data_IF_765937856700
#
_entry.id   IF_765937856700
#
_cell.length_a   1.000
_cell.length_b   1.000
_cell.length_c   1.000
_cell.angle_alpha   90.00
_cell.angle_beta   90.00
_cell.angle_gamma   90.00
#
_symmetry.space_group_name_H-M   'P 1'
#
loop_
_entity.id
_entity.type
_entity.pdbx_description
1 polymer ?
#
# COMPACT_ATOMS: atom_id res chain seq x y z
N UNK A 1 23.81 3.57 -16.01
CA UNK A 1 22.63 2.65 -15.75
C UNK A 1 21.15 3.64 -15.56
N UNK A 2 20.84 3.45 -16.33
CA UNK A 2 19.43 4.20 -15.36
C UNK A 2 19.15 3.97 -14.31
N UNK A 3 18.53 4.67 -13.52
CA UNK A 3 18.01 4.33 -12.00
C UNK A 3 17.05 3.46 -12.19
N UNK A 4 16.55 2.55 -11.37
CA UNK A 4 15.50 2.51 -10.35
C UNK A 4 14.24 3.21 -10.20
N UNK A 5 13.24 3.56 -10.80
CA UNK A 5 12.20 4.53 -10.83
C UNK A 5 11.62 3.75 -10.17
N UNK A 6 10.99 4.52 -8.98
CA UNK A 6 10.14 3.83 -8.01
C UNK A 6 9.21 5.15 -7.67
N UNK A 7 7.41 4.92 -8.25
CA UNK A 7 6.57 5.58 -7.77
C UNK A 7 5.54 5.10 -6.68
N UNK A 8 5.33 6.20 -5.54
CA UNK A 8 4.06 5.94 -4.52
C UNK A 8 3.20 7.01 -4.45
N UNK A 9 1.76 6.28 -4.72
CA UNK A 9 0.99 7.43 -4.70
C UNK A 9 1.06 7.83 -3.48
N UNK A 10 0.67 9.00 -3.43
CA UNK A 10 0.18 9.92 -1.90
C UNK A 10 -0.71 10.98 -2.22
N UNK A 11 -1.53 10.93 -1.23
CA UNK A 11 -3.36 11.03 -1.73
C UNK A 11 -3.54 11.60 0.22
N UNK A 12 -4.45 12.64 0.11
CA UNK A 12 -4.89 13.14 1.45
C UNK A 12 -5.28 11.69 2.62
N UNK A 13 -5.35 11.90 3.43
CA UNK A 13 -5.15 11.10 4.57
C UNK A 13 -4.91 9.52 4.28
N UNK A 14 -3.73 9.36 3.52
CA UNK A 14 -2.60 8.57 3.43
C UNK A 14 -2.22 7.95 5.13
N UNK A 15 -2.18 6.36 5.32
CA UNK A 15 -1.09 6.40 6.46
C UNK A 15 0.14 6.18 6.10
N UNK A 16 0.77 7.64 6.60
CA UNK A 16 2.02 8.55 6.06
C UNK A 16 3.68 6.88 6.34
N UNK A 17 2.91 5.92 7.42
CA UNK A 17 3.95 4.84 7.46
C UNK A 17 3.86 3.75 6.34
N UNK A 18 2.52 3.54 5.97
CA UNK A 18 2.41 2.36 4.76
C UNK A 18 3.53 3.17 3.74
N UNK A 19 3.83 4.55 3.29
CA UNK A 19 4.67 4.99 2.19
C UNK A 19 5.55 5.28 2.91
N UNK A 20 6.09 6.00 4.18
CA UNK A 20 7.10 6.17 4.25
C UNK A 20 8.51 5.04 4.84
N UNK A 21 7.40 3.73 5.36
CA UNK A 21 8.53 2.45 5.89
C UNK A 21 9.01 1.93 4.72
N UNK A 22 8.20 1.55 3.73
CA UNK A 22 8.70 1.07 2.39
C UNK A 22 9.40 1.95 1.58
N UNK A 23 9.00 2.92 1.61
CA UNK A 23 10.39 4.27 0.59
C UNK A 23 11.82 4.39 1.67
N UNK A 24 11.89 4.22 3.01
CA UNK A 24 13.02 4.41 3.45
C UNK A 24 13.63 3.15 2.84
N UNK A 25 13.49 2.16 2.86
CA UNK A 25 13.64 0.40 2.36
C UNK A 25 14.43 0.71 1.09
N UNK A 26 13.46 1.29 0.21
CA UNK A 26 13.44 0.73 -1.08
C UNK A 26 14.31 1.76 -1.48
N UNK A 27 14.50 2.92 -1.07
CA UNK A 27 15.65 4.31 -1.31
C UNK A 27 17.25 3.65 -1.06
N UNK A 28 17.60 2.80 -0.83
CA UNK A 28 18.69 1.64 -0.46
C UNK A 28 18.99 0.50 -1.54
N UNK A 29 17.97 0.31 -2.81
CA UNK A 29 17.91 -0.56 -3.51
C UNK A 29 18.86 -0.49 -4.39
N UNK A 30 19.76 0.83 -4.35
CA UNK A 30 20.89 1.34 -5.30
C UNK A 30 20.36 1.29 -6.74
N UNK A 31 21.27 2.91 -6.84
CA UNK A 31 21.01 4.12 -7.60
C UNK A 31 19.41 4.27 -8.19
N UNK A 32 18.59 4.32 -7.38
CA UNK A 32 16.94 5.19 -7.58
C UNK A 32 16.70 5.80 -7.74
N UNK A 33 15.83 6.35 -8.17
CA UNK A 33 14.33 7.36 -8.31
C UNK A 33 13.51 7.46 -7.48
N UNK A 34 13.72 8.13 -6.66
CA UNK A 34 11.79 7.50 -5.85
C UNK A 34 11.45 8.88 -6.21
N UNK A 35 9.67 8.80 -6.42
CA UNK A 35 9.03 9.96 -6.63
C UNK A 35 7.20 9.74 -5.63
N UNK A 36 6.86 10.69 -4.96
CA UNK A 36 5.81 11.19 -3.94
C UNK A 36 4.92 11.41 -5.07
N UNK A 37 3.94 10.63 -5.61
CA UNK A 37 3.18 11.35 -6.60
C UNK A 37 1.64 11.35 -6.60
N UNK A 38 1.25 12.60 -6.74
CA UNK A 38 -0.24 13.21 -6.59
C UNK A 38 -0.74 13.97 -7.80
N UNK A 39 -2.15 14.81 -7.44
CA UNK A 39 -2.23 15.61 -8.38
C UNK A 39 -1.66 16.55 -8.99
N UNK A 40 -1.07 17.39 -7.41
CA UNK A 40 -0.65 18.74 -7.87
C UNK A 40 0.68 18.28 -6.85
N UNK A 41 1.83 19.40 -6.67
CA UNK A 41 3.21 19.73 -5.86
C UNK A 41 2.69 20.29 -4.50
N UNK A 42 1.73 20.55 -4.09
CA UNK A 42 0.97 21.09 -2.91
C UNK A 42 1.01 20.07 -2.07
N UNK A 43 1.03 20.69 -0.63
CA UNK A 43 1.24 19.92 0.56
C UNK A 43 0.04 18.82 0.45
N UNK A 44 0.20 17.31 0.71
CA UNK A 44 -0.79 16.52 0.87
C UNK A 44 -0.77 16.44 2.60
N UNK A 45 -2.43 16.29 3.23
CA UNK A 45 -2.83 15.91 4.62
C UNK A 45 -2.42 14.46 4.75
N UNK A 46 -1.50 13.84 5.76
CA UNK A 46 -1.42 12.31 6.29
C UNK A 46 -2.44 12.63 7.45
N UNK A 47 -3.07 11.13 7.43
CA UNK A 47 -4.17 11.04 8.73
C UNK A 47 -3.42 10.78 9.88
N UNK A 48 -1.92 11.35 9.95
CA UNK A 48 -1.38 11.87 11.39
C UNK A 48 -1.32 13.35 11.64
N UNK A 49 -1.80 13.70 10.70
CA UNK A 49 -2.22 15.78 10.75
C UNK A 49 -0.64 16.16 10.57
N UNK A 50 -0.06 15.08 9.94
CA UNK A 50 1.13 16.62 9.03
C UNK A 50 1.25 16.20 7.46
N UNK A 51 1.64 17.15 7.05
CA UNK A 51 1.84 17.15 5.42
C UNK A 51 2.88 16.45 4.65
N UNK A 52 2.89 15.87 3.57
CA UNK A 52 3.86 15.31 3.06
C UNK A 52 3.85 16.02 1.22
N UNK A 53 5.11 16.74 0.57
CA UNK A 53 5.07 17.32 -0.03
C UNK A 53 5.23 16.60 -1.37
N UNK A 54 4.20 16.16 -2.11
CA UNK A 54 4.74 15.06 -3.25
C UNK A 54 5.71 15.78 -4.21
N UNK A 55 6.41 15.00 -5.15
CA UNK A 55 7.55 15.24 -6.31
C UNK A 55 7.78 15.64 -7.75
N UNK A 56 6.25 14.83 -7.44
CA UNK A 56 5.90 14.60 -9.32
C UNK A 56 3.99 14.55 -9.22
N UNK A 57 4.14 14.93 -10.30
CA UNK A 57 2.41 14.60 -10.37
C UNK A 57 1.88 13.29 -11.15
N UNK A 58 0.98 13.04 -11.50
CA UNK A 58 0.08 12.34 -12.84
C UNK A 58 0.97 12.08 -14.27
N UNK A 59 0.91 13.70 -14.38
CA UNK A 59 1.17 13.85 -15.90
C UNK A 59 2.84 13.59 -15.99
N UNK A 60 3.83 13.47 -15.01
CA UNK A 60 4.90 13.74 -15.08
C UNK A 60 5.61 12.30 -14.84
N UNK A 61 4.68 11.35 -14.20
CA UNK A 61 5.04 10.20 -14.23
C UNK A 61 4.68 8.86 -15.00
N UNK A 62 5.08 9.04 -16.42
CA UNK A 62 4.20 7.94 -17.07
C UNK A 62 4.01 6.26 -16.87
N UNK A 63 5.44 5.87 -16.41
CA UNK A 63 6.16 4.81 -16.28
C UNK A 63 7.03 4.28 -14.85
N UNK A 64 6.54 3.90 -14.67
CA UNK A 64 7.67 3.21 -12.98
C UNK A 64 7.98 1.70 -13.19
N UNK A 65 9.79 1.36 -12.73
CA UNK A 65 9.64 0.29 -12.86
C UNK A 65 8.92 -0.56 -11.22
N UNK A 66 8.57 0.45 -10.22
CA UNK A 66 8.01 -0.30 -8.87
C UNK A 66 6.88 0.63 -8.66
N UNK A 67 5.82 0.29 -8.71
CA UNK A 67 4.83 0.57 -8.44
C UNK A 67 4.30 0.62 -6.50
N UNK A 68 4.27 1.30 -6.06
CA UNK A 68 3.41 1.49 -4.55
C UNK A 68 3.00 2.15 -4.11
N UNK A 69 1.27 1.49 -3.66
CA UNK A 69 0.44 1.86 -3.02
C UNK A 69 0.26 1.82 -1.46
N UNK A 70 0.23 3.05 -0.97
CA UNK A 70 -0.24 2.66 0.76
C UNK A 70 -1.64 2.66 0.62
N UNK A 71 -1.67 2.46 2.33
CA UNK A 71 -3.33 2.49 2.36
C UNK A 71 -3.39 3.87 3.63
N UNK A 72 -4.61 3.97 4.05
CA UNK A 72 -5.02 4.93 4.49
C UNK A 72 -6.54 4.75 4.95
N UNK A 73 -7.05 6.34 5.78
CA UNK A 73 -8.57 6.09 5.36
C UNK A 73 -9.04 6.97 4.22
N UNK A 74 -8.19 7.61 3.62
CA UNK A 74 -8.62 8.59 2.06
C UNK A 74 -8.85 7.06 1.24
N UNK A 75 -8.87 6.15 1.17
CA UNK A 75 -8.71 5.02 0.14
C UNK A 75 -9.66 4.93 -0.78
N UNK A 76 -10.79 5.31 -0.08
CA UNK A 76 -12.63 5.10 -1.05
C UNK A 76 -12.26 6.38 -1.84
N UNK A 77 -12.01 7.38 -1.45
CA UNK A 77 -11.93 8.78 -2.35
C UNK A 77 -10.77 9.14 -3.21
N UNK A 78 -9.58 7.96 -3.31
CA UNK A 78 -9.09 8.03 -4.14
C UNK A 78 -9.37 7.40 -5.21
N UNK A 79 -10.67 5.75 -4.80
CA UNK A 79 -11.16 4.81 -5.99
C UNK A 79 -11.96 5.68 -6.64
N UNK A 80 -13.27 6.80 -6.40
CA UNK A 80 -13.85 7.68 -6.62
C UNK A 80 -13.01 8.82 -7.44
N UNK A 81 -11.76 8.56 -7.29
CA UNK A 81 -10.79 9.29 -8.46
C UNK A 81 -10.34 8.89 -9.60
N UNK A 82 -11.20 9.20 -11.09
CA UNK A 82 -10.75 9.09 -12.25
C UNK A 82 -9.21 9.07 -12.77
N UNK A 83 -8.81 10.84 -12.73
CA UNK A 83 -7.26 10.42 -12.84
C UNK A 83 -6.05 9.56 -11.73
N UNK A 84 -6.74 9.63 -10.70
CA UNK A 84 -5.51 8.30 -9.77
C UNK A 84 -5.87 7.13 -10.52
N UNK A 85 -7.58 6.92 -10.53
CA UNK A 85 -7.47 5.09 -11.22
C UNK A 85 -6.62 4.64 -12.97
N UNK A 86 -6.80 6.24 -13.25
CA UNK A 86 -6.35 6.21 -15.03
C UNK A 86 -4.77 6.37 -14.49
N UNK A 87 -4.29 6.72 -14.15
CA UNK A 87 -2.96 7.04 -13.76
C UNK A 87 -2.21 5.23 -13.03
N UNK A 88 -2.62 4.80 -12.01
CA UNK A 88 -2.74 3.72 -11.60
C UNK A 88 -2.79 2.63 -12.96
N UNK A 89 -3.69 2.82 -13.35
CA UNK A 89 -3.93 1.34 -14.69
C UNK A 89 -2.65 1.54 -15.46
N UNK A 90 -2.19 3.36 -16.09
CA UNK A 90 -1.34 2.99 -16.32
C UNK A 90 -0.13 2.92 -16.12
N UNK A 91 0.11 3.10 -14.82
CA UNK A 91 1.69 3.32 -14.75
C UNK A 91 1.76 1.57 -14.17
N UNK A 92 0.65 0.98 -13.81
CA UNK A 92 0.87 -0.63 -13.16
C UNK A 92 0.80 -1.70 -14.26
N UNK A 93 0.82 -1.26 -15.52
CA UNK A 93 0.31 -2.15 -16.67
C UNK A 93 1.76 -2.38 -17.09
N UNK A 94 2.84 -1.37 -16.62
CA UNK A 94 4.30 -1.53 -18.24
C UNK A 94 4.85 -1.94 -16.76
N UNK A 95 4.46 -1.38 -15.01
CA UNK A 95 5.47 -1.73 -13.72
C UNK A 95 6.03 -3.35 -14.00
N UNK A 96 7.56 -3.11 -13.79
CA UNK A 96 8.05 -4.96 -13.40
C UNK A 96 7.61 -5.16 -12.06
N UNK A 97 7.47 -4.04 -11.08
CA UNK A 97 6.57 -4.97 -9.94
C UNK A 97 5.21 -3.76 -9.50
N UNK A 98 4.57 -4.27 -9.28
CA UNK A 98 3.40 -4.00 -8.25
C UNK A 98 2.68 -3.94 -7.17
N UNK A 99 3.09 -2.88 -6.07
CA UNK A 99 2.89 -3.31 -4.66
C UNK A 99 2.14 -2.24 -4.07
N UNK A 100 1.50 -2.95 -2.81
CA UNK A 100 0.91 -1.89 -2.05
C UNK A 100 0.90 -2.54 -0.27
N UNK A 101 0.63 -1.71 0.11
CA UNK A 101 0.40 -1.38 1.98
C UNK A 101 -0.71 -1.40 2.39
N UNK A 102 -1.04 -2.47 3.28
CA UNK A 102 -2.48 -1.89 4.17
C UNK A 102 -3.69 -2.15 3.16
N UNK A 103 -4.51 -1.02 3.89
CA UNK A 103 -6.01 -0.81 2.85
C UNK A 103 -5.83 -0.39 0.95
N UNK A 104 -4.39 -0.09 0.49
CA UNK A 104 -3.89 0.07 -0.74
C UNK A 104 -3.89 -0.75 -1.80
N UNK A 105 -3.87 -2.15 -1.21
CA UNK A 105 -4.07 -3.45 -2.04
C UNK A 105 -5.82 -3.21 -2.60
N UNK A 106 -6.94 -2.82 -1.86
CA UNK A 106 -8.02 -2.01 -2.31
C UNK A 106 -7.99 -1.30 -3.82
N UNK A 107 -7.39 -0.20 -3.54
CA UNK A 107 -7.03 0.59 -4.60
C UNK A 107 -6.33 0.12 -5.70
N UNK A 108 -5.31 -0.83 -5.58
CA UNK A 108 -4.89 -1.41 -6.37
C UNK A 108 -5.97 -2.71 -7.44
N UNK A 109 -6.75 -3.05 -6.33
CA UNK A 109 -7.92 -3.93 -6.92
C UNK A 109 -8.35 -3.38 -7.55
N UNK A 110 -9.64 -1.79 -7.05
CA UNK A 110 -10.34 -1.01 -7.90
C UNK A 110 -9.81 -0.68 -9.19
N UNK A 111 -8.06 -0.24 -8.69
CA UNK A 111 -7.63 -0.01 -10.53
C UNK A 111 -7.77 -1.24 -11.61
N UNK A 112 -8.33 -2.64 -11.33
CA UNK A 112 -7.76 -3.97 -12.03
C UNK A 112 -6.67 -4.17 -11.86
N UNK A 113 -5.82 -3.86 -11.05
CA UNK A 113 -4.61 -4.83 -11.16
C UNK A 113 -4.19 -6.07 -10.12
N UNK A 114 -5.35 -6.15 -9.59
CA UNK A 114 -5.35 -7.41 -8.90
C UNK A 114 -6.70 -8.83 -9.31
N UNK A 115 -7.02 -8.63 -10.23
CA UNK A 115 -8.08 -9.51 -10.74
C UNK A 115 -7.36 -10.60 -11.02
N UNK A 116 -7.82 -11.77 -10.20
CA UNK A 116 -6.96 -12.97 -10.24
C UNK A 116 -5.84 -13.21 -9.62
N UNK A 117 -5.21 -12.18 -8.98
CA UNK A 117 -4.38 -12.49 -7.91
C UNK A 117 -4.22 -12.67 -6.44
N UNK A 118 -3.53 -13.49 -5.77
CA UNK A 118 -3.18 -13.56 -4.58
C UNK A 118 -3.22 -11.96 -3.77
N UNK A 119 -3.40 -12.20 -2.80
CA UNK A 119 -3.30 -10.39 -2.26
C UNK A 119 -3.48 -10.40 -1.01
N UNK A 120 -2.72 -9.40 0.62
CA UNK A 120 -3.23 -9.67 1.82
C UNK A 120 -3.40 -8.18 1.48
N UNK A 121 -4.34 -7.60 2.96
CA UNK A 121 -4.63 -6.32 3.03
C UNK A 121 -4.24 -6.13 4.68
N UNK A 122 -5.19 -5.00 4.93
CA UNK A 122 -5.37 -5.04 6.44
C UNK A 122 -6.22 -5.78 7.39
N UNK A 123 -5.75 -6.21 8.06
CA UNK A 123 -6.62 -7.55 8.38
C UNK A 123 -7.95 -7.36 8.31
N UNK A 124 -8.52 -6.00 9.27
CA UNK A 124 -10.06 -5.22 9.28
C UNK A 124 -10.72 -5.25 7.77
N UNK A 125 -9.65 -4.65 7.05
CA UNK A 125 -10.68 -5.24 5.32
C UNK A 125 -10.28 -6.07 4.28
N UNK A 126 -9.45 -6.99 5.26
CA UNK A 126 -8.87 -8.24 4.53
C UNK A 126 -9.92 -9.26 3.49
N UNK A 127 -11.47 -9.02 3.65
CA UNK A 127 -12.83 -9.64 3.64
C UNK A 127 -12.77 -9.07 2.30
N UNK A 128 -12.51 -7.54 1.90
CA UNK A 128 -12.92 -6.92 0.62
C UNK A 128 -12.41 -6.77 -0.35
N UNK A 129 -10.80 -7.34 -0.43
CA UNK A 129 -10.24 -8.14 -1.75
C UNK A 129 -10.96 -8.82 -2.82
N UNK A 130 -11.54 -9.48 -2.35
CA UNK A 130 -12.54 -10.06 -3.67
C UNK A 130 -13.71 -9.59 -3.96
N UNK A 131 -14.02 -8.58 -3.61
CA UNK A 131 -15.19 -7.52 -3.86
C UNK A 131 -14.37 -7.16 -5.22
N UNK A 132 -13.15 -7.06 -5.33
CA UNK A 132 -12.10 -6.49 -6.54
C UNK A 132 -11.23 -7.77 -7.98
N UNK A 133 -11.92 -8.74 -7.36
CA UNK A 133 -11.30 -9.96 -7.82
C UNK A 133 -10.16 -10.62 -7.57
N UNK A 134 -9.21 -9.91 -6.43
CA UNK A 134 -8.16 -10.70 -5.75
C UNK A 134 -8.63 -12.29 -5.17
N UNK A 135 -7.99 -12.87 -5.02
CA UNK A 135 -8.07 -13.73 -3.96
C UNK A 135 -7.44 -13.93 -2.61
N UNK A 136 -7.81 -13.66 -1.42
CA UNK A 136 -7.55 -12.81 -0.09
C UNK A 136 -6.76 -13.86 0.61
N UNK A 137 -5.48 -14.01 0.82
CA UNK A 137 -4.04 -14.77 1.21
C UNK A 137 -4.16 -14.45 2.67
N UNK A 138 -4.48 -14.49 3.70
CA UNK A 138 -3.92 -14.37 5.46
C UNK A 138 -2.43 -14.62 5.42
N UNK A 139 -1.66 -13.71 5.06
CA UNK A 139 -0.09 -13.38 5.59
C UNK A 139 0.31 -12.10 5.76
N UNK A 140 1.16 -11.70 6.11
CA UNK A 140 2.27 -10.48 6.39
C UNK A 140 2.21 -9.90 4.82
N UNK A 141 2.85 -10.37 4.18
CA UNK A 141 3.01 -10.31 2.83
C UNK A 141 2.81 -11.81 2.14
N UNK A 142 2.45 -11.14 0.92
CA UNK A 142 1.92 -12.37 -0.06
C UNK A 142 2.57 -11.88 -1.71
N UNK A 143 3.45 -12.66 -2.30
CA UNK A 143 4.02 -12.61 -3.63
C UNK A 143 3.33 -13.27 -4.33
N UNK A 144 2.74 -13.14 -5.93
CA UNK A 144 2.05 -13.40 -7.05
C UNK A 144 2.49 -12.65 -8.30
N UNK A 145 3.53 -13.25 -8.83
CA UNK A 145 4.19 -13.53 -9.90
C UNK A 145 4.69 -12.18 -9.39
N UNK A 146 4.41 -10.92 -9.39
CA UNK A 146 5.01 -9.90 -10.09
C UNK A 146 4.34 -8.70 -9.13
N UNK A 147 3.20 -8.81 -8.43
CA UNK A 147 2.45 -8.41 -7.34
C UNK A 147 2.85 -8.81 -5.80
N UNK A 148 3.52 -7.63 -5.21
CA UNK A 148 3.64 -7.87 -4.11
C UNK A 148 2.68 -7.05 -2.93
N UNK A 149 1.83 -7.64 -1.95
CA UNK A 149 0.92 -7.03 -1.06
C UNK A 149 1.97 -7.12 0.15
N UNK A 150 1.45 -6.21 1.42
CA UNK A 150 1.90 -6.33 2.55
C UNK A 150 0.60 -5.94 3.52
N UNK A 151 0.42 -6.53 4.18
CA UNK A 151 -0.46 -6.39 5.33
C UNK A 151 -0.88 -5.07 6.27
N UNK A 152 -1.21 -4.96 7.41
CA UNK A 152 -1.22 -3.67 7.99
C UNK A 152 0.28 -2.94 8.04
N UNK A 153 -0.05 -1.55 8.01
CA UNK A 153 0.86 -0.90 7.83
C UNK A 153 2.60 -0.94 8.02
N UNK A 154 3.17 -1.69 8.96
CA UNK A 154 4.54 -1.77 9.40
C UNK A 154 4.97 -3.20 8.48
N UNK A 155 3.87 -3.87 8.15
CA UNK A 155 4.20 -5.04 6.90
C UNK A 155 5.16 -4.00 5.40
N UNK A 156 5.14 -2.72 5.54
CA UNK A 156 5.35 -2.21 4.04
C UNK A 156 6.74 -2.72 4.34
N UNK A 157 7.96 -2.13 5.63
CA UNK A 157 9.02 -2.36 5.83
C UNK A 157 9.74 -4.21 5.46
N UNK A 158 8.82 -5.22 5.88
CA UNK A 158 9.32 -6.24 5.77
C UNK A 158 8.71 -7.09 4.43
N UNK A 159 7.95 -6.19 3.40
CA UNK A 159 8.20 -6.21 2.02
C UNK A 159 9.12 -5.87 1.40
N UNK A 160 9.35 -4.72 1.68
CA UNK A 160 10.39 -4.04 1.01
C UNK A 160 11.83 -4.57 0.95
N UNK A 161 12.15 -5.22 2.46
CA UNK A 161 13.33 -6.14 2.20
C UNK A 161 13.26 -7.27 1.58
N UNK A 162 11.94 -8.32 1.84
CA UNK A 162 11.65 -9.75 1.21
C UNK A 162 12.17 -9.15 -0.96
N UNK A 163 11.17 -7.66 -1.13
CA UNK A 163 11.61 -7.25 -2.63
C UNK A 163 12.96 -6.89 -3.09
N UNK A 164 13.37 -6.25 -2.40
CA UNK A 164 14.98 -6.01 -2.16
C UNK A 164 15.37 -7.08 -2.47
N UNK A 165 15.75 -8.14 -1.53
CA UNK A 165 16.69 -9.46 -2.12
C UNK A 165 15.80 -10.29 -3.32
N UNK A 166 14.78 -10.36 -3.71
CA UNK A 166 14.21 -10.68 -5.37
C UNK A 166 14.87 -9.65 -6.66
N UNK A 167 15.17 -8.54 -5.85
CA UNK A 167 15.60 -7.52 -7.21
C UNK A 167 17.39 -7.54 -7.27
N UNK A 168 17.70 -7.46 -5.64
CA UNK A 168 19.36 -7.30 -5.82
C UNK A 168 20.20 -8.64 -4.79
N UNK A 169 19.04 -9.66 -4.87
CA UNK A 169 19.98 -10.60 -4.07
C UNK A 169 19.70 -10.84 -2.41
N UNK A 170 20.01 -11.46 -1.47
CA UNK A 170 19.53 -11.74 0.12
C UNK A 170 20.91 -11.02 0.55
N UNK A 171 21.82 -11.27 0.03
CA UNK A 171 23.12 -10.47 0.68
C UNK A 171 22.76 -8.55 0.41
N UNK A 172 22.18 -7.96 -0.64
CA UNK A 172 22.12 -6.72 -0.32
C UNK A 172 21.07 -6.49 0.77
N UNK A 173 20.06 -6.95 0.32
CA UNK A 173 18.62 -7.07 1.66
C UNK A 173 19.28 -7.26 2.74
N UNK A 174 19.97 -7.97 3.30
CA UNK A 174 20.94 -7.99 4.62
C UNK A 174 21.09 -7.12 5.11
N UNK A 175 21.77 -6.32 3.92
CA UNK A 175 22.91 -5.13 4.34
C UNK A 175 22.13 -3.87 4.37
N UNK A 176 21.08 -3.83 3.57
CA UNK A 176 19.82 -2.79 3.79
C UNK A 176 19.28 -2.91 5.12
N UNK A 177 18.81 -4.27 5.40
CA UNK A 177 18.63 -4.31 7.04
C UNK A 177 19.59 -4.18 7.99
N UNK A 178 20.58 -4.71 8.19
CA UNK A 178 21.63 -4.39 9.05
C UNK A 178 21.91 -2.80 9.46
N UNK A 179 21.81 -1.62 7.53
CA UNK A 179 21.99 -0.41 7.50
C UNK A 179 21.40 0.42 8.54
N UNK A 180 19.45 0.16 8.28
CA UNK A 180 18.97 0.84 9.38
C UNK A 180 18.45 0.28 10.62
N UNK A 181 19.27 -0.67 10.87
CA UNK A 181 18.83 -1.53 12.12
C UNK A 181 17.70 -2.30 12.55
N UNK A 182 17.31 -2.49 11.50
CA UNK A 182 16.00 -2.94 11.46
C UNK A 182 15.88 -4.22 12.17
N UNK A 183 15.79 -4.20 13.58
CA UNK A 183 15.66 -5.54 14.89
C UNK A 183 14.79 -5.07 15.89
N UNK A 184 13.05 -5.42 15.05
CA UNK A 184 12.18 -4.78 16.09
C UNK A 184 11.72 -5.44 17.30
N UNK A 185 11.83 -4.93 18.29
CA UNK A 185 11.04 -5.97 19.41
C UNK A 185 10.03 -5.00 19.74
N UNK A 186 9.07 -5.64 19.66
CA UNK A 186 7.92 -4.82 20.05
C UNK A 186 7.31 -5.30 21.29
N UNK A 187 7.22 -4.20 23.02
CA UNK A 187 6.70 -4.39 23.85
C UNK A 187 5.22 -4.86 23.84
N UNK A 188 4.76 -5.18 23.09
CA UNK A 188 2.74 -6.22 23.37
C UNK A 188 2.79 -6.94 22.17
N UNK A 189 2.62 -8.08 22.25
CA UNK A 189 2.18 -9.06 21.71
C UNK A 189 0.57 -9.24 20.95
N UNK A 190 0.32 -8.03 20.27
CA UNK A 190 -1.17 -7.53 20.03
C UNK A 190 -1.31 -7.16 18.49
N UNK A 191 -0.18 -7.32 17.85
CA UNK A 191 0.26 -6.74 16.83
C UNK A 191 -0.87 -7.74 15.42
N UNK A 192 -1.78 -8.71 15.62
CA UNK A 192 -2.35 -9.68 15.14
C UNK A 192 -3.80 -9.73 15.65
N UNK A 193 -5.10 -9.59 15.17
CA UNK A 193 -5.93 -10.31 15.95
C UNK A 193 -6.71 -11.65 16.43
N UNK A 194 -5.38 -12.35 15.94
CA UNK A 194 -5.56 -14.13 16.62
C UNK A 194 -4.49 -13.76 17.96
N UNK A 195 -3.74 -12.66 18.28
CA UNK A 195 -3.11 -12.37 19.55
C UNK A 195 -3.75 -11.00 20.45
N UNK A 196 -4.29 -9.98 20.43
CA UNK A 196 -5.14 -9.09 20.65
C UNK A 196 -6.43 -9.36 21.54
N UNK A 197 -6.78 -10.56 21.60
CA UNK A 197 -8.22 -11.06 22.53
C UNK A 197 -9.07 -10.36 22.25
N UNK A 198 -10.38 -10.79 22.49
CA UNK A 198 -11.99 -10.48 21.67
C UNK A 198 -11.81 -8.69 22.35
N UNK A 199 -11.63 -8.70 23.71
CA UNK A 199 -12.13 -7.03 24.19
C UNK A 199 -11.30 -5.95 23.44
N UNK A 200 -9.82 -6.31 23.18
CA UNK A 200 -9.66 -5.31 22.57
C UNK A 200 -9.68 -5.01 20.77
N UNK A 201 -9.89 -6.19 20.14
CA UNK A 201 -10.62 -6.44 19.01
C UNK A 201 -12.36 -5.33 19.16
N UNK A 202 -12.85 -5.35 20.16
CA UNK A 202 -14.65 -5.10 20.17
C UNK A 202 -13.91 -3.51 19.98
N UNK A 203 -12.71 -3.05 21.08
CA UNK A 203 -12.52 -1.49 21.03
C UNK A 203 -12.19 -1.12 20.48
N UNK A 204 -11.02 -1.56 19.17
CA UNK A 204 -11.14 -1.26 18.03
C UNK A 204 -12.07 -1.25 17.12
N UNK A 205 -13.18 -2.07 16.68
CA UNK A 205 -13.82 -2.33 16.39
C UNK A 205 -15.06 -0.73 16.36
N UNK A 206 -15.53 -0.58 17.54
CA UNK A 206 -16.16 0.96 18.14
C UNK A 206 -15.06 2.28 17.53
N UNK A 207 -13.53 2.09 17.80
CA UNK A 207 -13.19 2.95 17.49
C UNK A 207 -13.37 3.41 15.38
N UNK A 208 -13.33 2.08 15.10
CA UNK A 208 -13.45 2.20 13.65
C UNK A 208 -14.55 2.80 13.14
N UNK A 209 -15.63 2.11 14.11
CA UNK A 209 -16.91 2.89 13.86
C UNK A 209 -17.15 3.75 13.94
N UNK A 210 -16.90 4.46 14.67
CA UNK A 210 -16.64 6.25 14.84
C UNK A 210 -15.75 7.43 13.96
N UNK A 211 -14.82 6.28 13.53
CA UNK A 211 -13.53 7.05 13.01
C UNK A 211 -14.47 7.00 11.29
N UNK A 212 -14.91 6.29 11.28
CA UNK A 212 -15.22 5.95 9.63
C UNK A 212 -16.61 5.00 9.31
N UNK A 213 -17.90 5.42 9.75
CA UNK A 213 -19.00 4.58 10.09
C UNK A 213 -19.38 4.13 8.96
N UNK A 214 -19.23 4.49 7.49
CA UNK A 214 -19.71 4.14 6.51
C UNK A 214 -18.67 3.57 5.35
N UNK A 215 -17.81 3.00 6.11
CA UNK A 215 -16.32 2.59 5.08
C UNK A 215 -16.87 1.21 4.71
N UNK A 216 -17.19 0.48 4.97
CA UNK A 216 -18.30 -0.79 3.98
C UNK A 216 -18.80 -0.30 3.19
N UNK A 217 -20.17 0.63 3.50
CA UNK A 217 -21.02 0.89 1.97
C UNK A 217 -20.31 2.09 1.09
N UNK A 218 -19.45 3.18 1.64
CA UNK A 218 -18.40 3.52 0.22
C UNK A 218 -17.98 2.99 -0.62
N UNK A 219 -17.07 1.79 0.11
CA UNK A 219 -16.77 0.89 -0.23
C UNK A 219 -17.17 0.10 -1.81
N UNK A 220 -18.39 -0.12 -1.29
CA UNK A 220 -19.56 -1.06 -2.37
C UNK A 220 -19.44 -0.18 -3.53
N UNK A 221 -20.01 1.19 -2.70
CA UNK A 221 -20.49 2.10 -3.97
C UNK A 221 -19.43 2.52 -5.04
N UNK A 222 -17.97 2.54 -4.61
CA UNK A 222 -16.61 2.71 -5.46
C UNK A 222 -16.25 1.23 -6.31
N UNK A 223 -16.62 0.05 -5.44
CA UNK A 223 -16.38 -1.12 -6.61
C UNK A 223 -17.84 -1.06 -7.69
N UNK A 224 -19.08 -0.74 -7.19
CA UNK A 224 -20.17 -0.37 -8.11
C UNK A 224 -20.14 0.26 -9.42
N UNK A 225 -19.82 1.66 -8.69
CA UNK A 225 -19.19 2.68 -9.43
C UNK A 225 -18.14 2.48 -11.05
N UNK A 226 -16.73 1.29 -10.62
CA UNK A 226 -15.67 0.84 -11.36
C UNK A 226 -16.43 -0.02 -11.91
N UNK A 227 -17.60 -0.69 -12.19
CA UNK A 227 -17.99 -1.84 -12.45
C UNK A 227 -17.82 -3.15 -12.25
N UNK A 228 -17.27 -3.10 -11.02
CA UNK A 228 -17.40 -4.61 -9.92
C UNK A 228 -18.52 -4.99 -9.22
N UNK A 229 -19.17 -6.12 -9.83
CA UNK A 229 -20.14 -6.49 -9.56
C UNK A 229 -19.92 -7.61 -8.57
N UNK A 230 -19.75 -7.83 -7.27
CA UNK A 230 -19.83 -8.69 -5.89
C UNK A 230 -20.38 -9.66 -6.24
#
# INVERSE_FOLDING_TARGET
MSPVSIAFLLFPGVTQLDLTGPAQVLSRLGNVKLDLVWKSREPVMTDAGFAIMPTATFTDIATADILCVPGGIGVTDVMMDDAAMIWLRQVGKDAKWVTSVCTGSLILGAAGLLKGYKATSHWAWHHQLALFGAEPVKARTVFDRNRVTGGGVTAGIDFALALTSEIRGEAHARLVQLSLEYDPAPPFDSGSPEKAGKALLATYAERMARLAPNREVELKEAAAHLGFTG
#
